data_IF_141892543715
#
_entry.id   IF_141892543715
#
_cell.length_a   1.000
_cell.length_b   1.000
_cell.length_c   1.000
_cell.angle_alpha   90.00
_cell.angle_beta   90.00
_cell.angle_gamma   90.00
#
_symmetry.space_group_name_H-M   'P 1'
#
loop_
_entity.id
_entity.type
_entity.pdbx_description
1 polymer ?
#
# COMPACT_ATOMS: atom_id res chain seq x y z
N UNK A 1 -14.41 1.04 -4.10
CA UNK A 1 -14.77 -0.67 -4.00
C UNK A 1 -13.19 -0.93 -2.88
N UNK A 2 -13.81 -2.19 -2.41
CA UNK A 2 -12.68 -2.27 -1.40
C UNK A 2 -11.47 -2.80 -2.53
N UNK A 3 -10.44 -2.84 -1.66
CA UNK A 3 -8.64 -2.82 -2.22
C UNK A 3 -8.73 -4.52 -2.09
N UNK A 4 -8.49 -4.69 -3.64
CA UNK A 4 -8.42 -6.38 -3.79
C UNK A 4 -7.11 -7.02 -3.36
N UNK A 5 -5.89 -5.62 -3.20
CA UNK A 5 -4.84 -6.20 -2.70
C UNK A 5 -3.76 -5.07 -1.34
N UNK A 6 -3.27 -6.42 -0.93
CA UNK A 6 -2.76 -5.94 0.35
C UNK A 6 -1.24 -6.22 0.33
N UNK A 7 -0.44 -5.32 0.93
CA UNK A 7 0.44 -5.43 1.79
C UNK A 7 0.69 -5.44 3.20
N UNK A 8 1.74 -5.92 3.83
CA UNK A 8 1.77 -6.26 5.14
C UNK A 8 0.94 -6.66 5.62
N UNK A 9 -0.20 -7.72 5.26
CA UNK A 9 -1.43 -7.98 5.54
C UNK A 9 -2.42 -6.54 5.75
N UNK A 10 -1.76 -5.80 5.45
CA UNK A 10 -2.68 -4.38 5.15
C UNK A 10 -3.56 -3.65 3.57
N UNK A 11 -4.70 -3.68 3.14
CA UNK A 11 -5.08 -3.37 2.31
C UNK A 11 -4.07 -1.77 1.61
N UNK A 12 -3.99 -2.03 0.40
CA UNK A 12 -3.07 -0.85 -0.34
C UNK A 12 -4.47 0.56 -0.22
N UNK A 13 -3.55 1.30 -0.25
CA UNK A 13 -4.56 2.75 -0.61
C UNK A 13 -4.38 3.04 -2.17
N UNK A 14 -6.06 3.43 -2.67
CA UNK A 14 -6.07 4.31 -3.84
C UNK A 14 -7.36 4.70 -3.58
N UNK A 15 -7.53 5.69 -4.87
CA UNK A 15 -8.74 6.79 -5.07
C UNK A 15 -10.13 6.16 -4.53
N UNK A 16 -10.39 4.81 -4.80
CA UNK A 16 -11.45 4.31 -4.85
C UNK A 16 -11.68 2.72 -3.83
N UNK A 17 -10.62 2.82 -3.23
CA UNK A 17 -10.62 2.39 -1.73
C UNK A 17 -11.43 2.62 -0.82
N UNK A 18 -12.54 3.53 -0.92
CA UNK A 18 -13.29 3.80 0.39
C UNK A 18 -12.44 4.59 1.65
N UNK A 19 -10.82 4.90 1.63
CA UNK A 19 -10.48 5.23 2.58
C UNK A 19 -10.81 6.66 2.86
N UNK A 20 -10.25 7.24 4.58
CA UNK A 20 -10.77 8.18 5.25
C UNK A 20 -10.18 8.10 6.20
N UNK A 21 -9.21 9.78 6.64
CA UNK A 21 -8.50 10.20 7.85
C UNK A 21 -9.45 11.05 8.10
N UNK A 22 -9.16 11.14 9.98
CA UNK A 22 -10.06 12.00 10.59
C UNK A 22 -8.81 12.45 11.21
N UNK A 23 -8.58 13.83 11.30
CA UNK A 23 -7.77 14.55 12.09
C UNK A 23 -8.48 15.08 13.10
N UNK A 24 -7.93 15.44 14.20
CA UNK A 24 -8.50 16.02 15.57
C UNK A 24 -7.30 16.52 16.54
N UNK A 25 -6.89 17.39 17.07
CA UNK A 25 -7.30 18.41 16.35
C UNK A 25 -6.83 19.02 15.06
N UNK A 26 -7.51 19.54 14.56
CA UNK A 26 -7.41 20.34 13.20
C UNK A 26 -7.40 22.25 13.78
N UNK A 27 -5.76 22.49 14.14
CA UNK A 27 -6.42 23.92 14.79
C UNK A 27 -6.10 25.15 13.92
N UNK A 28 -7.39 25.97 13.61
CA UNK A 28 -7.36 26.92 12.50
C UNK A 28 -7.94 28.38 13.50
N UNK A 29 -7.23 29.55 12.89
CA UNK A 29 -7.50 30.72 12.92
C UNK A 29 -8.98 31.38 12.75
N UNK A 30 -9.74 31.25 13.80
CA UNK A 30 -11.11 31.50 12.93
C UNK A 30 -11.44 33.25 13.22
N UNK A 31 -12.29 33.98 12.45
CA UNK A 31 -12.83 35.55 12.31
C UNK A 31 -13.76 35.48 13.49
N UNK A 32 -13.74 35.76 14.50
CA UNK A 32 -14.01 36.32 15.54
C UNK A 32 -14.15 37.67 15.74
N UNK A 33 -14.91 38.70 16.46
CA UNK A 33 -15.13 39.55 17.30
C UNK A 33 -14.97 39.91 18.79
N UNK A 34 -13.46 40.94 19.72
CA UNK A 34 -12.94 41.90 18.55
C UNK A 34 -11.40 41.52 17.72
N UNK A 35 -11.05 39.92 18.28
CA UNK A 35 -10.15 39.49 17.11
C UNK A 35 -10.15 37.73 17.14
N UNK A 36 -9.49 37.32 15.86
CA UNK A 36 -9.75 36.38 15.68
C UNK A 36 -8.73 35.23 16.63
N UNK A 37 -9.72 33.96 16.77
CA UNK A 37 -9.32 32.70 17.98
C UNK A 37 -8.73 31.74 17.35
N UNK A 38 -7.96 30.80 17.59
CA UNK A 38 -8.01 29.64 17.35
C UNK A 38 -9.05 28.32 18.24
N UNK A 39 -9.66 28.01 17.10
CA UNK A 39 -10.33 26.58 17.22
C UNK A 39 -10.11 25.63 16.79
N UNK A 40 -10.23 24.41 17.55
CA UNK A 40 -10.04 23.22 17.28
C UNK A 40 -11.00 22.43 16.10
N UNK A 41 -10.54 22.24 15.01
CA UNK A 41 -12.12 21.73 14.02
C UNK A 41 -11.48 19.98 14.15
N UNK A 42 -12.68 19.35 14.33
CA UNK A 42 -12.43 18.17 13.23
C UNK A 42 -12.53 18.18 11.81
N UNK A 43 -11.40 17.60 11.77
CA UNK A 43 -11.02 17.75 9.70
C UNK A 43 -10.53 16.37 9.06
N UNK A 44 -11.95 15.96 7.97
CA UNK A 44 -11.52 14.58 7.07
C UNK A 44 -10.91 15.00 6.00
N UNK A 45 -10.35 14.09 5.40
CA UNK A 45 -9.61 13.69 4.06
C UNK A 45 -10.47 12.38 3.57
N UNK A 46 -10.57 12.09 1.72
CA UNK A 46 -11.01 10.45 1.29
C UNK A 46 -9.83 10.40 0.82
N UNK A 47 -9.91 9.31 0.32
CA UNK A 47 -9.52 8.55 -0.96
C UNK A 47 -10.46 9.09 -1.81
N UNK A 48 -11.24 9.07 -2.19
CA UNK A 48 -11.48 9.73 -3.45
C UNK A 48 -10.94 10.78 -3.71
N UNK A 49 -10.37 11.96 -3.03
CA UNK A 49 -9.55 12.71 -3.47
C UNK A 49 -8.11 12.54 -3.53
N UNK A 50 -7.47 11.52 -3.99
CA UNK A 50 -6.19 10.52 -3.92
C UNK A 50 -5.73 11.09 -5.12
N UNK A 51 -3.97 12.09 -4.96
CA UNK A 51 -3.42 12.66 -5.66
C UNK A 51 -1.91 12.02 -5.60
N UNK A 52 -1.07 12.10 -6.48
CA UNK A 52 0.27 11.91 -6.61
C UNK A 52 0.49 10.50 -6.10
N UNK A 53 -0.24 9.69 -6.35
CA UNK A 53 0.06 7.69 -6.23
C UNK A 53 1.15 7.97 -7.88
N UNK A 54 1.42 6.38 -7.59
CA UNK A 54 2.40 5.62 -8.83
C UNK A 54 1.60 6.08 -10.36
N UNK A 55 2.78 6.21 -11.03
CA UNK A 55 2.70 6.14 -12.11
C UNK A 55 2.18 5.49 -12.85
N UNK A 56 2.96 3.99 -13.19
CA UNK A 56 2.62 2.59 -13.84
C UNK A 56 2.29 1.95 -12.77
N UNK A 57 1.97 1.83 -11.82
CA UNK A 57 1.76 0.97 -10.78
C UNK A 57 0.26 1.02 -10.46
N UNK A 58 -0.63 0.29 -10.51
CA UNK A 58 -1.88 0.24 -10.74
C UNK A 58 -2.55 -1.12 -9.57
N UNK A 59 -3.83 -0.54 -8.95
CA UNK A 59 -4.57 -2.12 -7.96
C UNK A 59 -5.96 -1.52 -8.38
N UNK A 60 -6.97 -2.26 -9.19
CA UNK A 60 -8.09 -2.28 -9.13
C UNK A 60 -8.50 -1.11 -10.78
N UNK A 61 -7.48 -1.00 -11.19
CA UNK A 61 -7.52 0.17 -12.17
C UNK A 61 -7.45 1.53 -11.85
N UNK A 62 -6.49 1.65 -10.47
CA UNK A 62 -6.52 3.12 -9.78
C UNK A 62 -4.55 2.94 -9.08
N UNK A 63 -4.40 4.27 -10.05
CA UNK A 63 -2.78 4.38 -9.57
C UNK A 63 -2.60 4.14 -7.66
N UNK A 64 -1.78 3.39 -7.51
CA UNK A 64 -1.79 3.26 -5.98
C UNK A 64 -1.15 4.02 -5.09
N UNK A 65 -1.63 4.55 -4.09
CA UNK A 65 -0.67 5.29 -3.31
C UNK A 65 0.67 5.19 -2.81
N UNK A 66 1.70 5.94 -2.30
CA UNK A 66 2.87 5.32 -2.15
C UNK A 66 3.38 6.34 -1.03
N UNK A 67 4.52 6.65 -0.17
CA UNK A 67 5.04 7.64 0.47
C UNK A 67 5.04 8.88 -0.31
N UNK A 68 4.34 10.43 0.31
CA UNK A 68 4.23 11.34 0.31
C UNK A 68 2.85 11.48 -1.14
N UNK A 69 2.11 10.59 -1.32
CA UNK A 69 0.57 10.81 -1.97
C UNK A 69 0.16 11.13 -0.73
N UNK A 70 -1.06 12.15 -1.61
CA UNK A 70 -1.81 12.96 -0.49
C UNK A 70 -3.59 12.59 -1.14
N UNK A 71 -4.44 12.91 -0.05
CA UNK A 71 -5.49 13.43 -0.51
C UNK A 71 -5.58 14.78 -0.34
N UNK A 72 -5.95 15.44 -1.72
CA UNK A 72 -5.70 16.47 -2.47
C UNK A 72 -6.24 17.79 -1.31
N UNK A 73 -7.32 17.54 -0.63
CA UNK A 73 -8.02 18.09 0.16
C UNK A 73 -9.12 17.57 1.67
N UNK A 74 -9.15 18.28 2.57
CA UNK A 74 -9.61 18.53 3.37
C UNK A 74 -10.82 18.71 4.07
N UNK A 75 -11.92 18.42 4.63
CA UNK A 75 -13.13 19.13 5.11
C UNK A 75 -13.64 19.16 6.65
N UNK A 76 -13.87 20.34 7.37
CA UNK A 76 -14.04 19.97 8.22
C UNK A 76 -14.10 21.46 9.38
N UNK A 77 -12.49 22.06 8.72
CA UNK A 77 -11.64 23.56 9.16
C UNK A 77 -12.64 24.30 8.06
N UNK A 78 -13.86 24.62 7.75
CA UNK A 78 -13.71 25.41 6.57
C UNK A 78 -14.27 26.75 7.49
N UNK A 79 -14.71 27.13 8.10
CA UNK A 79 -14.63 28.35 9.19
C UNK A 79 -13.49 29.22 9.77
N UNK A 80 -12.54 27.89 9.23
CA UNK A 80 -10.82 28.39 9.43
C UNK A 80 -10.02 29.39 8.92
N UNK A 81 -10.85 30.35 8.52
CA UNK A 81 -10.42 31.33 6.94
C UNK A 81 -9.32 31.78 7.38
N UNK A 82 -8.84 32.12 8.26
CA UNK A 82 -7.46 32.97 8.46
C UNK A 82 -6.68 31.35 8.63
N UNK A 83 -6.60 29.90 8.31
CA UNK A 83 -5.62 28.96 7.54
C UNK A 83 -5.30 28.64 9.46
N UNK A 84 -4.66 27.09 9.33
CA UNK A 84 -4.22 26.35 10.54
C UNK A 84 -3.09 27.03 11.10
N UNK A 85 -2.59 26.99 12.63
CA UNK A 85 -1.60 27.71 13.39
C UNK A 85 -0.49 27.58 13.05
N UNK A 86 -0.26 26.31 12.29
CA UNK A 86 1.07 25.55 11.89
C UNK A 86 1.16 26.16 10.04
N UNK A 87 -0.04 25.35 9.32
CA UNK A 87 0.05 25.72 7.63
C UNK A 87 -0.18 27.10 7.37
N UNK A 88 -1.33 27.89 8.06
CA UNK A 88 -1.33 28.69 7.71
C UNK A 88 -2.47 28.78 6.31
N UNK A 89 -2.77 27.72 6.42
CA UNK A 89 -4.12 27.04 5.59
C UNK A 89 -5.08 26.29 5.94
N UNK A 90 -6.60 26.49 5.35
CA UNK A 90 -7.34 25.43 5.46
C UNK A 90 -7.72 24.52 4.34
N UNK A 91 -8.78 23.97 4.64
CA UNK A 91 -9.08 22.59 3.14
C UNK A 91 -8.15 22.28 2.87
N UNK A 92 -7.27 21.70 2.91
CA UNK A 92 -5.83 21.31 2.02
C UNK A 92 -5.48 20.12 2.20
N UNK A 93 -4.28 19.44 1.57
CA UNK A 93 -4.01 18.51 1.71
C UNK A 93 -3.75 17.23 3.07
N UNK A 94 -3.97 16.13 3.32
CA UNK A 94 -3.43 15.28 3.66
C UNK A 94 -2.60 14.29 3.20
N UNK A 95 -1.18 14.47 3.80
CA UNK A 95 -0.03 13.85 3.28
C UNK A 95 0.65 12.43 4.28
N UNK A 96 0.56 11.32 3.55
CA UNK A 96 1.24 9.89 4.28
C UNK A 96 2.50 10.26 4.78
N UNK A 97 2.75 9.89 6.18
CA UNK A 97 3.69 10.15 6.72
C UNK A 97 4.49 8.92 6.66
N UNK A 98 3.60 7.72 6.82
CA UNK A 98 4.41 6.43 6.74
C UNK A 98 3.76 5.60 5.60
N UNK A 99 4.09 4.81 5.48
CA UNK A 99 4.17 3.74 4.13
C UNK A 99 4.84 2.50 4.32
N UNK A 100 4.95 1.51 3.46
CA UNK A 100 5.45 0.24 3.41
C UNK A 100 7.66 0.37 4.16
N UNK A 101 7.89 -0.05 4.24
CA UNK A 101 9.59 -0.17 4.74
C UNK A 101 9.97 -1.61 3.81
N UNK A 102 9.32 -2.22 3.14
CA UNK A 102 9.84 -3.82 2.59
C UNK A 102 9.18 -3.77 1.02
N UNK A 103 7.83 -3.43 0.51
CA UNK A 103 7.25 -3.48 -0.54
C UNK A 103 7.17 -2.07 -1.03
N UNK A 104 7.52 -1.26 -1.94
CA UNK A 104 8.00 -0.36 -3.08
C UNK A 104 6.95 -0.26 -4.30
N UNK A 105 6.35 0.64 -4.95
CA UNK A 105 6.19 1.10 -5.99
C UNK A 105 6.86 2.51 -6.56
N UNK A 106 7.79 2.16 -7.72
CA UNK A 106 8.50 3.11 -8.46
C UNK A 106 9.87 3.99 -7.09
N UNK A 107 10.27 2.52 -6.58
CA UNK A 107 11.09 3.21 -5.15
C UNK A 107 10.54 4.07 -3.87
N UNK A 108 9.41 4.16 -3.78
CA UNK A 108 8.56 4.45 -2.62
C UNK A 108 8.06 3.79 -1.89
N UNK A 109 7.80 3.62 -0.54
CA UNK A 109 7.09 2.91 -0.07
C UNK A 109 5.61 2.83 -0.18
N UNK A 110 4.83 1.58 -0.29
CA UNK A 110 3.46 1.77 -0.48
C UNK A 110 2.91 1.92 0.69
N UNK A 111 1.76 3.26 0.47
CA UNK A 111 0.75 3.26 1.18
C UNK A 111 -0.52 2.13 1.85
N UNK A 112 -0.34 1.47 2.63
CA UNK A 112 -1.45 1.02 3.42
C UNK A 112 -2.44 1.70 4.28
N UNK A 113 -4.01 0.69 4.92
CA UNK A 113 -4.63 0.92 6.01
C UNK A 113 -3.76 0.96 7.14
N UNK A 114 -3.93 1.76 7.90
CA UNK A 114 -3.42 2.24 9.26
C UNK A 114 -2.27 2.99 9.14
N UNK A 115 -1.26 3.64 7.80
CA UNK A 115 -0.67 4.20 7.72
C UNK A 115 -0.82 5.83 7.96
N UNK A 116 -0.29 6.10 8.60
CA UNK A 116 -0.17 7.65 9.72
C UNK A 116 -0.40 8.57 8.56
N UNK A 117 -1.06 9.57 8.53
CA UNK A 117 -1.53 10.76 7.62
C UNK A 117 -1.02 12.56 8.29
N UNK A 118 -0.46 13.49 8.17
CA UNK A 118 -0.44 14.49 8.40
C UNK A 118 -1.87 15.59 7.53
N UNK A 119 -2.78 16.04 8.11
CA UNK A 119 -3.80 16.64 7.31
C UNK A 119 -3.46 17.90 7.31
N UNK A 120 -4.16 19.10 6.50
CA UNK A 120 -4.49 20.28 6.27
C UNK A 120 -3.25 20.86 6.15
N UNK A 121 -1.93 20.06 5.11
CA UNK A 121 -0.40 20.79 5.19
C UNK A 121 0.32 20.36 6.21
N UNK A 122 0.31 19.81 7.31
CA UNK A 122 1.05 18.88 8.34
C UNK A 122 0.23 20.31 9.53
N UNK A 123 -0.78 20.91 9.60
CA UNK A 123 -1.09 21.44 10.59
C UNK A 123 -1.98 20.42 11.57
N UNK A 124 -1.64 19.18 11.71
CA UNK A 124 -2.82 18.23 12.39
C UNK A 124 -1.52 17.25 12.92
N UNK A 125 -1.93 16.65 14.49
CA UNK A 125 -0.97 15.65 14.69
C UNK A 125 -1.25 14.35 13.50
N UNK A 126 -0.24 13.23 13.67
CA UNK A 126 -0.50 11.71 12.78
C UNK A 126 -2.02 11.38 13.14
N UNK A 127 -2.55 11.04 12.03
CA UNK A 127 -3.72 10.08 11.90
C UNK A 127 -3.93 8.97 11.16
N UNK A 128 -4.29 7.50 11.61
CA UNK A 128 -4.27 6.81 10.76
C UNK A 128 -5.13 6.80 9.38
N UNK A 129 -5.26 6.97 8.44
CA UNK A 129 -5.97 6.84 7.45
C UNK A 129 -6.78 5.14 7.46
N UNK A 130 -8.18 4.86 7.32
CA UNK A 130 -8.97 3.72 7.35
C UNK A 130 -9.75 3.72 6.34
N UNK A 131 -9.58 2.51 6.01
CA UNK A 131 -10.72 1.98 4.89
C UNK A 131 -10.93 0.32 4.74
N UNK A 132 -11.97 -0.16 4.82
CA UNK A 132 -12.71 -1.36 4.66
C UNK A 132 -12.05 -2.17 2.96
N UNK A 133 -11.62 -3.62 3.36
CA UNK A 133 -10.83 -4.65 5.01
C UNK A 133 -9.96 -3.22 5.18
N UNK A 134 -9.31 -3.26 6.71
CA UNK A 134 -8.08 -2.77 7.50
C UNK A 134 -7.27 -3.92 7.19
N UNK A 135 -7.41 -5.09 7.04
CA UNK A 135 -6.87 -6.08 7.06
C UNK A 135 -6.91 -6.94 5.58
N UNK A 136 -5.72 -6.75 4.66
CA UNK A 136 -5.96 -7.76 3.63
C UNK A 136 -6.27 -9.35 4.30
N UNK A 137 -7.56 -9.67 4.62
CA UNK A 137 -7.36 -11.52 4.18
C UNK A 137 -7.13 -12.09 3.61
N UNK A 138 -6.09 -12.62 3.81
CA UNK A 138 -6.02 -13.96 3.10
C UNK A 138 -7.18 -14.52 3.75
N UNK A 139 -7.71 -15.32 3.15
CA UNK A 139 -9.13 -15.83 2.96
C UNK A 139 -8.50 -17.22 4.00
N UNK A 140 -9.73 -17.45 4.63
CA UNK A 140 -9.65 -19.12 5.48
C UNK A 140 -9.09 -19.47 4.69
N UNK A 141 -8.16 -20.49 5.17
CA UNK A 141 -7.66 -21.62 4.12
C UNK A 141 -8.75 -22.49 3.11
N UNK A 142 -9.91 -22.87 3.67
CA UNK A 142 -10.75 -23.15 2.56
C UNK A 142 -11.65 -22.20 1.48
N UNK A 143 -11.18 -21.08 1.38
CA UNK A 143 -12.00 -20.15 0.54
C UNK A 143 -11.11 -19.38 -0.19
N UNK A 144 -9.57 -19.73 -0.34
CA UNK A 144 -8.44 -19.96 -1.43
C UNK A 144 -8.96 -20.51 -2.94
N UNK A 145 -9.24 -19.60 -3.48
CA UNK A 145 -9.21 -20.27 -5.13
C UNK A 145 -7.92 -20.71 -5.62
N UNK A 146 -7.70 -21.74 -5.67
CA UNK A 146 -6.72 -22.19 -6.32
C UNK A 146 -6.07 -21.96 -7.59
N UNK A 147 -4.82 -21.27 -7.57
CA UNK A 147 -4.36 -20.59 -8.92
C UNK A 147 -3.03 -21.81 -9.43
N UNK A 148 -2.73 -21.13 -10.24
CA UNK A 148 -1.24 -21.83 -10.66
C UNK A 148 -0.07 -20.80 -10.41
N UNK A 149 0.71 -21.24 -10.34
CA UNK A 149 2.31 -20.41 -9.97
C UNK A 149 2.97 -20.83 -11.08
N UNK A 150 3.46 -19.75 -12.38
CA UNK A 150 4.30 -20.02 -12.94
C UNK A 150 5.56 -19.35 -12.66
N UNK A 151 6.84 -19.67 -12.19
CA UNK A 151 8.76 -18.61 -11.89
C UNK A 151 8.86 -19.37 -13.04
N UNK A 152 9.95 -18.10 -13.56
CA UNK A 152 10.67 -18.18 -14.67
C UNK A 152 12.04 -18.18 -13.86
N UNK A 153 13.52 -18.89 -13.78
CA UNK A 153 14.46 -18.34 -13.13
C UNK A 153 15.16 -18.68 -14.08
N UNK A 154 16.29 -17.33 -13.99
CA UNK A 154 17.12 -16.83 -14.86
C UNK A 154 18.54 -16.75 -14.59
N UNK A 155 19.88 -16.74 -15.39
CA UNK A 155 20.92 -16.05 -14.48
C UNK A 155 20.78 -14.49 -14.50
N UNK A 156 21.44 -13.28 -14.34
CA UNK A 156 22.51 -12.51 -14.30
C UNK A 156 21.88 -11.90 -16.26
N UNK A 157 22.14 -12.88 -16.93
CA UNK A 157 22.35 -12.37 -18.66
C UNK A 157 20.62 -12.54 -19.46
N UNK A 158 19.76 -12.97 -18.35
CA UNK A 158 18.38 -13.49 -18.74
C UNK A 158 18.30 -14.82 -19.79
N UNK A 159 19.05 -15.42 -19.50
CA UNK A 159 19.30 -16.92 -19.88
C UNK A 159 18.64 -17.98 -18.94
N UNK A 160 17.37 -18.74 -19.08
CA UNK A 160 16.66 -19.51 -17.94
C UNK A 160 17.75 -21.07 -17.60
N UNK A 161 17.70 -20.60 -16.09
CA UNK A 161 18.80 -22.19 -15.71
C UNK A 161 17.98 -23.35 -15.35
N UNK A 162 18.12 -24.42 -15.97
CA UNK A 162 17.41 -25.40 -16.04
C UNK A 162 18.06 -26.25 -15.00
N UNK A 163 17.27 -27.08 -14.21
CA UNK A 163 18.01 -28.37 -13.35
C UNK A 163 18.21 -27.52 -12.21
N UNK A 164 17.52 -26.29 -12.30
CA UNK A 164 18.13 -25.85 -10.65
C UNK A 164 16.80 -26.26 -9.64
N UNK A 165 17.87 -27.07 -8.43
CA UNK A 165 16.79 -26.75 -6.79
C UNK A 165 15.94 -25.68 -6.49
N UNK A 166 14.47 -26.23 -6.16
CA UNK A 166 14.08 -25.22 -5.27
C UNK A 166 13.40 -26.12 -4.18
N UNK A 167 13.23 -25.24 -3.42
CA UNK A 167 12.04 -25.43 -2.18
C UNK A 167 10.98 -24.60 -2.31
N UNK A 168 9.68 -24.98 -2.32
CA UNK A 168 8.36 -23.47 -2.57
C UNK A 168 8.15 -24.30 -1.24
N UNK A 169 7.45 -23.09 -0.27
CA UNK A 169 6.96 -23.31 0.89
C UNK A 169 5.81 -22.39 0.50
N UNK A 170 4.51 -22.86 0.26
CA UNK A 170 3.16 -22.85 -0.11
C UNK A 170 2.46 -21.91 0.99
N UNK A 171 1.75 -20.55 0.54
CA UNK A 171 0.75 -20.12 1.54
C UNK A 171 0.43 -20.83 2.58
N UNK A 172 -0.12 -22.15 2.30
CA UNK A 172 -1.12 -23.08 3.57
C UNK A 172 0.30 -24.00 4.68
N UNK A 173 1.74 -23.80 4.17
CA UNK A 173 2.78 -23.84 4.69
C UNK A 173 3.37 -25.58 4.25
N UNK A 174 2.51 -25.93 2.91
CA UNK A 174 2.93 -27.08 2.32
C UNK A 174 4.74 -26.95 1.84
N UNK A 175 5.11 -27.68 1.75
CA UNK A 175 7.08 -27.45 1.10
C UNK A 175 6.35 -28.35 -0.07
N UNK A 176 6.85 -28.23 -1.47
CA UNK A 176 7.18 -28.28 -2.37
C UNK A 176 8.75 -28.68 -2.64
N UNK A 177 9.12 -29.60 -3.02
CA UNK A 177 10.38 -29.95 -3.86
C UNK A 177 10.63 -30.11 -5.27
N UNK A 178 11.74 -29.02 -5.99
CA UNK A 178 11.68 -29.79 -7.09
C UNK A 178 12.59 -28.93 -7.86
N UNK A 179 12.42 -29.51 -9.49
CA UNK A 179 13.77 -28.59 -10.10
C UNK A 179 13.24 -27.66 -11.62
N UNK A 180 13.70 -26.40 -11.74
CA UNK A 180 13.37 -26.08 -12.90
C UNK A 180 13.67 -26.84 -14.23
N UNK A 181 12.46 -26.75 -14.49
CA UNK A 181 12.35 -27.46 -16.42
C UNK A 181 13.43 -27.27 -17.19
N UNK A 182 13.23 -27.54 -18.60
CA UNK A 182 14.35 -27.27 -19.97
C UNK A 182 13.93 -26.10 -20.16
N UNK A 183 13.13 -24.81 -19.66
CA UNK A 183 13.20 -24.20 -20.08
C UNK A 183 13.24 -22.63 -18.78
N UNK A 184 13.68 -23.33 -17.81
CA UNK A 184 13.93 -22.43 -16.56
C UNK A 184 12.79 -22.02 -15.57
N UNK A 185 11.51 -22.78 -16.02
CA UNK A 185 10.49 -22.61 -15.03
C UNK A 185 10.15 -23.70 -14.09
N UNK A 186 9.74 -22.91 -13.15
CA UNK A 186 8.66 -23.75 -11.91
C UNK A 186 7.16 -23.56 -12.31
N UNK A 187 6.69 -24.95 -12.54
CA UNK A 187 5.01 -24.55 -12.18
C UNK A 187 4.50 -25.54 -11.19
N UNK A 188 3.68 -24.71 -10.22
CA UNK A 188 2.49 -25.47 -9.70
C UNK A 188 1.01 -25.31 -9.44
N UNK A 189 0.45 -26.01 -9.82
CA UNK A 189 -0.65 -26.03 -10.09
C UNK A 189 -1.45 -26.23 -8.57
N UNK A 190 -2.71 -25.82 -8.70
CA UNK A 190 -3.23 -25.58 -7.06
C UNK A 190 -2.93 -25.21 -6.21
N UNK A 191 -2.13 -23.95 -6.23
CA UNK A 191 -1.72 -22.96 -5.28
C UNK A 191 -2.79 -22.46 -4.71
N UNK A 192 -3.14 -21.77 -3.30
CA UNK A 192 -3.60 -21.06 -2.48
C UNK A 192 -3.26 -19.61 -2.83
N UNK A 193 -4.47 -18.94 -3.37
CA UNK A 193 -3.56 -17.32 -3.15
C UNK A 193 -2.62 -17.02 -2.12
N UNK A 194 -1.72 -16.40 -1.80
CA UNK A 194 -1.13 -15.60 -0.87
C UNK A 194 0.28 -15.82 -1.04
N UNK A 195 1.07 -15.64 0.28
CA UNK A 195 2.26 -15.41 0.46
C UNK A 195 3.15 -16.71 0.48
N UNK A 196 3.90 -17.36 -1.00
CA UNK A 196 4.60 -18.61 -0.57
C UNK A 196 6.48 -17.78 -0.30
N UNK A 197 7.09 -18.84 -0.16
CA UNK A 197 8.29 -18.59 -0.26
C UNK A 197 9.26 -19.41 -1.23
N UNK A 198 9.93 -19.52 -2.22
CA UNK A 198 11.18 -19.70 -2.83
C UNK A 198 12.41 -20.03 -2.23
N UNK A 199 13.05 -20.77 -1.99
CA UNK A 199 14.48 -21.07 -1.80
C UNK A 199 15.15 -21.86 -2.94
N UNK A 200 16.33 -21.93 -3.33
CA UNK A 200 17.44 -22.08 -4.42
C UNK A 200 18.58 -22.79 -3.25
N UNK A 201 18.13 -23.87 -2.65
CA UNK A 201 19.53 -24.62 -2.45
C UNK A 201 21.06 -24.24 -2.26
N UNK A 202 21.32 -24.39 -4.02
CA UNK A 202 22.63 -24.60 -4.60
C UNK A 202 22.75 -22.96 -5.28
N UNK A 203 21.66 -21.98 -5.33
CA UNK A 203 22.29 -21.11 -6.15
C UNK A 203 22.74 -19.87 -5.23
N UNK A 204 24.44 -19.47 -5.18
CA UNK A 204 24.79 -18.73 -4.50
C UNK A 204 24.15 -17.29 -4.66
N UNK A 205 24.07 -16.24 -3.19
CA UNK A 205 24.24 -14.85 -3.39
C UNK A 205 23.82 -14.07 -4.26
N UNK A 206 23.17 -13.60 -5.13
CA UNK A 206 23.35 -12.66 -6.57
C UNK A 206 22.42 -13.52 -7.65
N UNK A 207 22.16 -14.24 -7.90
CA UNK A 207 20.99 -14.73 -8.90
C UNK A 207 19.42 -13.97 -8.68
N UNK A 208 19.14 -13.31 -9.36
CA UNK A 208 18.02 -12.67 -9.69
C UNK A 208 17.10 -13.60 -10.12
N UNK A 209 15.76 -13.41 -9.37
CA UNK A 209 14.39 -14.33 -9.88
C UNK A 209 13.47 -13.08 -9.90
N UNK A 210 13.09 -13.13 -11.66
CA UNK A 210 11.64 -12.63 -12.15
C UNK A 210 10.80 -13.42 -11.97
N UNK A 211 9.57 -12.44 -11.32
CA UNK A 211 8.46 -13.38 -11.95
C UNK A 211 7.78 -12.90 -12.81
N UNK A 212 7.01 -13.54 -13.84
CA UNK A 212 6.57 -13.31 -15.38
C UNK A 212 5.12 -12.84 -14.49
N UNK A 213 4.31 -11.99 -15.24
CA UNK A 213 3.01 -11.90 -14.81
C UNK A 213 2.03 -12.34 -15.73
#
# INVERSE_FOLDING_TARGET
MAASVGVNKRTVVHKESNGQAMFMPDVCITPAAPSPIPIPYPNIAMSSDADKGAKNVTVDGNPILVEGSTFSRSSGDEAGTNGGVMSGVNMKEAEFLMASFDVFAENKGVARALDLMLGNKKNTPPMPEIQPPLVALGGSPGDLEKDSLEVLVVDAAGNPLQDVKYVLEKPDGEKVEGKTDGSGKIKVDETAKGFGRIVFPDLEPGTHVSKDE
#
